data_IF_318996440162
#
_entry.id   IF_318996440162
#
_cell.length_a   1.000
_cell.length_b   1.000
_cell.length_c   1.000
_cell.angle_alpha   90.00
_cell.angle_beta   90.00
_cell.angle_gamma   90.00
#
_symmetry.space_group_name_H-M   'P 1'
#
loop_
_entity.id
_entity.type
_entity.pdbx_description
1 polymer ?
#
# COMPACT_ATOMS: atom_id res chain seq x y z
N UNK A 1 21.59 -38.22 -53.00
CA UNK A 1 21.19 -37.00 -53.16
C UNK A 1 20.37 -36.60 -51.72
N UNK A 2 20.29 -37.29 -50.71
CA UNK A 2 19.69 -37.58 -49.49
C UNK A 2 20.34 -36.84 -48.24
N UNK A 3 21.93 -36.85 -48.63
CA UNK A 3 22.68 -36.61 -47.56
C UNK A 3 22.90 -35.10 -47.13
N UNK A 4 23.07 -34.51 -48.44
CA UNK A 4 23.75 -32.94 -48.40
C UNK A 4 22.22 -31.79 -47.71
N UNK A 5 21.34 -33.15 -48.23
CA UNK A 5 20.23 -32.19 -47.64
C UNK A 5 20.13 -31.87 -45.99
N UNK A 6 21.04 -33.29 -45.65
CA UNK A 6 20.51 -33.38 -44.36
C UNK A 6 22.02 -32.52 -43.50
N UNK A 7 22.86 -32.43 -44.26
CA UNK A 7 23.77 -31.66 -43.56
C UNK A 7 23.35 -30.20 -43.09
N UNK A 8 22.90 -29.34 -44.64
CA UNK A 8 22.35 -28.18 -44.56
C UNK A 8 20.97 -27.86 -43.43
N UNK A 9 20.04 -28.97 -43.27
CA UNK A 9 19.09 -28.74 -42.22
C UNK A 9 19.54 -28.79 -40.84
N UNK A 10 20.74 -29.50 -40.73
CA UNK A 10 21.49 -29.82 -39.07
C UNK A 10 22.22 -28.42 -38.99
N UNK A 11 22.70 -27.65 -40.15
CA UNK A 11 23.84 -26.77 -39.59
C UNK A 11 22.43 -25.45 -39.58
N UNK A 12 21.51 -25.53 -39.84
CA UNK A 12 20.23 -24.70 -40.01
C UNK A 12 19.51 -24.72 -38.57
N UNK A 13 19.65 -25.88 -38.20
CA UNK A 13 18.66 -26.04 -36.41
C UNK A 13 19.63 -25.74 -35.40
N UNK A 14 20.93 -26.09 -35.74
CA UNK A 14 22.39 -25.61 -34.95
C UNK A 14 22.45 -24.25 -35.04
N UNK A 15 22.63 -23.88 -35.56
CA UNK A 15 22.84 -22.35 -35.74
C UNK A 15 21.59 -21.68 -35.36
N UNK A 16 20.04 -21.98 -35.63
CA UNK A 16 19.08 -21.57 -34.76
C UNK A 16 19.28 -21.60 -33.15
N UNK A 17 20.27 -22.61 -32.73
CA UNK A 17 19.93 -23.16 -31.09
C UNK A 17 20.79 -21.90 -30.34
N UNK A 18 21.88 -21.33 -30.73
CA UNK A 18 23.25 -20.75 -30.56
C UNK A 18 23.12 -19.27 -30.28
N UNK A 19 22.23 -18.56 -31.44
CA UNK A 19 22.46 -17.02 -31.15
C UNK A 19 21.26 -16.89 -30.89
N UNK A 20 20.94 -16.63 -29.68
CA UNK A 20 20.03 -15.44 -29.38
C UNK A 20 20.08 -14.22 -29.90
N UNK A 21 19.40 -13.43 -30.51
CA UNK A 21 19.67 -12.14 -31.20
C UNK A 21 19.50 -11.42 -30.25
N UNK A 22 20.47 -10.27 -30.81
CA UNK A 22 20.79 -9.20 -29.90
C UNK A 22 19.65 -8.30 -28.84
N UNK A 23 18.53 -8.36 -29.82
CA UNK A 23 16.86 -8.23 -29.36
C UNK A 23 16.51 -9.35 -28.24
N UNK A 24 16.93 -10.35 -28.62
CA UNK A 24 16.25 -11.26 -27.60
C UNK A 24 16.66 -11.09 -26.35
N UNK A 25 18.23 -11.03 -26.10
CA UNK A 25 18.80 -10.59 -24.72
C UNK A 25 18.56 -8.97 -24.34
N UNK A 26 18.34 -8.64 -24.97
CA UNK A 26 17.51 -7.29 -24.69
C UNK A 26 16.73 -7.04 -23.96
N UNK A 27 15.37 -8.06 -24.63
CA UNK A 27 14.19 -8.53 -24.05
C UNK A 27 14.51 -9.30 -22.41
N UNK A 28 15.13 -10.64 -22.50
CA UNK A 28 15.73 -11.09 -21.83
C UNK A 28 15.87 -10.14 -20.23
N UNK A 29 16.82 -8.94 -20.46
CA UNK A 29 17.81 -8.25 -19.55
C UNK A 29 16.76 -7.34 -18.82
N UNK A 30 15.89 -7.23 -19.51
CA UNK A 30 14.38 -6.19 -19.49
C UNK A 30 13.00 -7.23 -18.10
N UNK A 31 13.38 -8.35 -18.85
CA UNK A 31 12.45 -9.24 -18.22
C UNK A 31 13.09 -9.70 -16.42
N UNK A 32 14.15 -9.53 -16.92
CA UNK A 32 15.45 -10.05 -15.20
C UNK A 32 14.90 -8.97 -14.27
N UNK A 33 15.09 -7.88 -15.02
CA UNK A 33 14.99 -6.33 -14.38
C UNK A 33 13.40 -6.37 -13.81
N UNK A 34 12.06 -6.42 -14.76
CA UNK A 34 11.00 -6.56 -14.51
C UNK A 34 10.60 -7.59 -13.01
N UNK A 35 10.78 -8.93 -13.14
CA UNK A 35 11.11 -9.96 -12.16
C UNK A 35 11.77 -9.31 -10.60
N UNK A 36 12.46 -8.97 -10.96
CA UNK A 36 13.83 -8.16 -9.66
C UNK A 36 12.69 -7.16 -8.64
N UNK A 37 11.59 -6.62 -9.62
CA UNK A 37 11.06 -5.14 -9.01
C UNK A 37 10.06 -6.01 -8.70
N UNK A 38 9.26 -6.92 -9.00
CA UNK A 38 8.63 -7.51 -8.80
C UNK A 38 8.21 -8.41 -7.15
N UNK A 39 9.23 -8.95 -7.04
CA UNK A 39 9.58 -10.32 -6.16
C UNK A 39 10.12 -9.48 -4.84
N UNK A 40 10.94 -8.16 -5.07
CA UNK A 40 11.54 -7.37 -3.86
C UNK A 40 10.45 -6.74 -2.96
N UNK A 41 9.23 -5.86 -3.36
CA UNK A 41 8.67 -5.08 -2.94
C UNK A 41 7.40 -5.50 -2.12
N UNK A 42 6.76 -6.60 -2.14
CA UNK A 42 5.44 -6.99 -1.65
C UNK A 42 5.83 -8.28 -0.49
N UNK A 43 6.65 -9.05 -1.06
CA UNK A 43 6.46 -10.21 -0.50
C UNK A 43 7.20 -10.07 1.03
N UNK A 44 7.97 -8.95 0.87
CA UNK A 44 8.78 -8.66 2.29
C UNK A 44 7.81 -7.91 3.16
N UNK A 45 6.78 -7.16 3.14
CA UNK A 45 5.59 -6.54 3.33
C UNK A 45 4.47 -7.59 4.33
N UNK A 46 4.29 -8.50 3.19
CA UNK A 46 3.75 -9.82 3.18
C UNK A 46 3.99 -10.40 4.30
N UNK A 47 6.02 -10.88 4.43
CA UNK A 47 6.39 -11.73 5.36
C UNK A 47 6.10 -11.13 6.94
N UNK A 48 6.11 -9.28 6.74
CA UNK A 48 6.27 -8.83 8.30
C UNK A 48 4.54 -9.02 8.48
N UNK A 49 3.80 -8.38 7.82
CA UNK A 49 2.42 -8.37 8.17
C UNK A 49 2.16 -10.26 9.11
N UNK A 50 2.31 -11.27 8.30
CA UNK A 50 2.43 -12.14 8.83
C UNK A 50 2.91 -12.54 10.18
N UNK A 51 4.21 -11.90 10.13
CA UNK A 51 4.51 -11.99 11.52
C UNK A 51 4.35 -11.20 12.47
N UNK A 52 3.45 -10.22 12.27
CA UNK A 52 2.74 -9.28 13.77
C UNK A 52 1.73 -10.01 13.88
N UNK A 53 0.47 -10.14 12.68
CA UNK A 53 -0.26 -11.13 12.80
C UNK A 53 -0.27 -12.48 13.97
N UNK A 54 0.60 -13.11 13.55
CA UNK A 54 1.16 -14.41 14.17
C UNK A 54 1.55 -13.71 15.93
N UNK A 55 2.26 -12.80 15.95
CA UNK A 55 2.56 -12.31 17.47
C UNK A 55 1.18 -11.91 18.19
N UNK A 56 0.59 -11.14 17.41
CA UNK A 56 -1.51 -10.46 17.82
C UNK A 56 -1.77 -11.67 17.89
N UNK A 57 -1.76 -12.83 17.33
CA UNK A 57 -2.68 -13.94 17.44
C UNK A 57 -2.59 -14.90 18.88
N UNK A 58 -1.02 -14.94 19.56
CA UNK A 58 -0.51 -14.82 20.30
C UNK A 58 -0.40 -14.66 21.75
N UNK A 59 -0.61 -12.97 21.61
CA UNK A 59 -0.56 -12.24 22.99
C UNK A 59 -1.72 -12.81 23.47
N UNK A 60 -3.24 -12.43 22.19
CA UNK A 60 -4.63 -12.33 22.00
C UNK A 60 -4.95 -14.02 23.43
N UNK A 61 -4.06 -14.83 22.56
CA UNK A 61 -4.24 -15.87 23.38
C UNK A 61 -4.00 -16.21 24.54
N UNK A 62 -2.82 -15.20 24.66
CA UNK A 62 -2.14 -15.63 26.28
C UNK A 62 -3.07 -14.92 27.45
N UNK A 63 -4.57 -14.29 27.01
CA UNK A 63 -5.24 -13.26 27.64
C UNK A 63 -4.52 -12.28 28.43
N UNK A 64 -3.71 -11.58 27.83
CA UNK A 64 -3.15 -9.92 28.13
C UNK A 64 -3.99 -8.64 27.36
N UNK A 65 -4.55 -9.58 26.24
CA UNK A 65 -5.25 -8.39 24.86
C UNK A 65 -6.85 -8.89 25.50
N UNK A 66 -7.21 -9.14 26.80
CA UNK A 66 -8.64 -9.19 26.70
C UNK A 66 -9.56 -8.54 26.90
N UNK A 67 -8.68 -6.68 26.89
CA UNK A 67 -9.82 -5.29 27.29
C UNK A 67 -9.40 -5.11 25.74
N UNK A 68 -8.25 -5.29 24.49
CA UNK A 68 -7.87 -4.71 23.24
C UNK A 68 -8.61 -5.32 22.45
N UNK A 69 -10.02 -5.36 22.59
CA UNK A 69 -11.16 -5.82 21.84
C UNK A 69 -10.67 -5.23 20.04
N UNK A 70 -10.23 -3.88 19.87
CA UNK A 70 -10.23 -3.44 18.79
C UNK A 70 -8.69 -3.52 18.15
N UNK A 71 -7.92 -4.09 18.53
CA UNK A 71 -6.30 -4.03 17.80
C UNK A 71 -6.40 -3.87 16.46
N UNK A 72 -7.64 -4.07 15.81
CA UNK A 72 -7.48 -4.24 14.03
C UNK A 72 -7.88 -2.58 14.17
N UNK A 73 -8.54 -1.46 14.97
CA UNK A 73 -8.12 -0.36 14.63
C UNK A 73 -7.04 0.35 14.23
N UNK A 74 -5.89 -0.32 14.36
CA UNK A 74 -4.82 -0.20 13.61
C UNK A 74 -4.32 -0.27 12.39
N UNK A 75 -5.76 -0.98 11.50
CA UNK A 75 -5.50 -1.33 10.37
C UNK A 75 -6.59 0.82 9.74
N UNK A 76 -7.24 0.47 10.66
CA UNK A 76 -7.83 2.13 9.79
C UNK A 76 -6.94 3.42 10.41
N UNK A 77 -5.78 3.04 11.12
CA UNK A 77 -4.86 4.15 11.25
C UNK A 77 -3.95 4.08 9.74
N UNK A 78 -3.62 3.04 9.59
CA UNK A 78 -2.87 3.18 7.60
C UNK A 78 -3.51 4.15 6.66
N UNK A 79 -4.86 4.33 6.55
CA UNK A 79 -5.31 5.15 5.49
C UNK A 79 -5.63 6.27 6.21
N UNK A 80 -5.81 6.54 7.74
CA UNK A 80 -5.71 7.89 8.37
C UNK A 80 -4.18 8.71 8.23
N UNK A 81 -2.89 7.83 8.18
CA UNK A 81 -1.92 8.90 7.86
C UNK A 81 -1.56 8.96 6.47
N UNK A 82 -2.16 7.98 5.53
CA UNK A 82 -2.16 7.92 3.97
C UNK A 82 -2.76 9.59 3.22
N UNK A 83 -4.25 9.45 3.82
CA UNK A 83 -4.76 10.80 4.18
C UNK A 83 -4.06 12.06 4.58
N UNK A 84 -3.73 11.97 5.82
CA UNK A 84 -3.16 13.12 6.38
C UNK A 84 -1.78 13.20 6.24
N UNK A 85 -1.13 12.97 5.16
CA UNK A 85 0.00 13.26 4.62
C UNK A 85 -0.29 13.58 3.29
N UNK A 86 -1.37 12.94 2.27
CA UNK A 86 -2.19 14.10 1.13
C UNK A 86 -2.36 15.11 1.33
N UNK A 87 -3.41 15.32 2.72
CA UNK A 87 -3.65 16.99 3.01
C UNK A 87 -2.58 17.49 2.92
N UNK A 88 -1.37 17.47 4.04
CA UNK A 88 -0.39 18.07 4.60
C UNK A 88 0.77 18.60 3.21
N UNK A 89 0.63 17.60 2.35
CA UNK A 89 1.42 17.29 0.81
C UNK A 89 0.61 18.76 -0.01
N UNK A 90 -1.16 18.74 0.21
CA UNK A 90 -1.88 19.65 -0.98
C UNK A 90 -1.63 21.09 -0.08
N UNK A 91 -1.87 21.07 1.25
CA UNK A 91 -1.19 22.55 1.97
C UNK A 91 -0.38 23.11 2.03
N UNK A 92 1.00 22.43 2.06
CA UNK A 92 2.61 23.37 1.58
C UNK A 92 2.38 23.65 -0.09
N UNK A 93 1.27 22.58 -0.87
CA UNK A 93 1.71 23.14 -2.21
C UNK A 93 1.02 24.35 -2.66
N UNK A 94 -0.45 24.88 -1.97
CA UNK A 94 -1.22 25.98 -2.06
C UNK A 94 -0.36 27.01 -1.17
N UNK A 95 1.02 26.61 -0.71
CA UNK A 95 1.40 28.09 0.02
C UNK A 95 1.31 28.06 1.10
N UNK A 96 0.40 27.31 2.04
CA UNK A 96 -0.22 27.19 3.66
C UNK A 96 -1.66 27.81 3.40
N UNK A 97 -2.20 27.83 2.60
CA UNK A 97 -3.65 27.82 2.19
C UNK A 97 -4.77 26.90 2.60
N UNK A 98 -5.69 27.18 3.31
CA UNK A 98 -6.71 26.17 3.83
C UNK A 98 -7.23 26.11 2.65
N UNK A 99 -7.14 25.53 0.92
CA UNK A 99 -8.05 25.67 0.13
C UNK A 99 -8.75 23.56 0.33
N UNK A 100 -10.40 23.89 -0.38
CA UNK A 100 -10.67 22.82 -0.63
C UNK A 100 -10.20 21.19 -0.68
N UNK A 101 -9.13 21.51 -1.27
CA UNK A 101 -7.65 20.38 -2.04
C UNK A 101 -7.20 19.67 -0.82
N UNK A 102 -7.12 20.86 -0.43
CA UNK A 102 -6.07 20.47 1.48
C UNK A 102 -7.00 19.87 2.50
N UNK A 103 -8.22 20.13 2.29
CA UNK A 103 -9.21 20.38 3.47
C UNK A 103 -9.89 18.75 3.48
N UNK A 104 -10.44 18.14 1.93
CA UNK A 104 -11.14 16.97 1.94
C UNK A 104 -10.01 15.85 2.32
N UNK A 105 -8.84 15.73 2.54
CA UNK A 105 -7.71 14.28 2.89
C UNK A 105 -7.73 14.83 4.36
N UNK A 106 -7.91 15.89 4.91
CA UNK A 106 -7.50 16.21 6.34
C UNK A 106 -8.45 15.98 6.97
N UNK A 107 -10.30 16.06 6.61
CA UNK A 107 -11.09 15.85 7.24
C UNK A 107 -11.11 14.15 7.38
N UNK A 108 -10.37 13.59 5.80
CA UNK A 108 -10.80 12.38 5.70
C UNK A 108 -9.89 11.68 7.16
N UNK A 109 -8.39 12.18 7.38
CA UNK A 109 -7.73 11.91 8.25
C UNK A 109 -8.34 12.17 9.69
N UNK A 110 -9.26 13.44 9.49
CA UNK A 110 -9.71 13.22 11.06
C UNK A 110 -10.59 12.05 11.13
N UNK A 111 -11.62 12.24 10.58
CA UNK A 111 -12.48 10.84 10.57
C UNK A 111 -11.78 9.27 10.91
N UNK A 112 -10.82 9.31 9.93
CA UNK A 112 -10.26 7.56 10.43
C UNK A 112 -9.31 7.75 11.54
N UNK A 113 -8.84 8.85 12.12
CA UNK A 113 -7.94 9.04 13.60
C UNK A 113 -8.93 8.48 14.58
N UNK A 114 -10.28 9.39 13.99
CA UNK A 114 -10.99 9.72 15.21
C UNK A 114 -12.13 8.23 15.48
N UNK A 115 -12.34 7.60 13.79
CA UNK A 115 -12.35 6.17 14.30
C UNK A 115 -11.47 5.06 14.78
N UNK A 116 -10.47 5.46 14.49
CA UNK A 116 -9.24 4.38 15.04
C UNK A 116 -9.08 4.75 17.03
N UNK A 117 -9.17 5.97 17.49
CA UNK A 117 -9.75 6.41 18.77
C UNK A 117 -10.78 5.62 19.81
N UNK A 118 -11.88 5.82 18.55
CA UNK A 118 -12.95 5.08 19.23
C UNK A 118 -13.65 3.77 19.56
N UNK A 119 -12.77 2.81 18.27
CA UNK A 119 -12.75 1.61 18.36
C UNK A 119 -11.41 1.20 19.12
N UNK A 120 -9.97 1.77 18.61
CA UNK A 120 -8.92 1.41 19.99
C UNK A 120 -9.19 1.81 21.52
N UNK A 121 -9.62 2.79 22.12
CA UNK A 121 -9.99 3.33 23.24
C UNK A 121 -11.62 2.06 23.92
N UNK A 122 -12.35 1.75 22.77
CA UNK A 122 -13.30 1.00 23.52
C UNK A 122 -14.42 2.49 23.51
N UNK A 123 -14.27 3.60 23.58
CA UNK A 123 -15.23 4.60 23.16
C UNK A 123 -16.37 4.62 22.88
N UNK A 124 -17.50 5.10 23.52
CA UNK A 124 -18.64 5.21 23.15
C UNK A 124 -18.83 6.13 21.76
N UNK A 125 -19.39 5.43 20.30
CA UNK A 125 -19.31 6.17 19.09
C UNK A 125 -20.93 7.24 19.51
N UNK A 126 -21.81 6.58 20.06
CA UNK A 126 -22.84 7.62 20.15
C UNK A 126 -22.22 8.86 21.23
N UNK A 127 -21.77 9.33 21.87
CA UNK A 127 -21.10 10.24 22.94
C UNK A 127 -19.80 10.70 21.34
N UNK A 128 -18.82 10.22 20.65
CA UNK A 128 -17.55 10.46 20.38
C UNK A 128 -18.18 11.31 18.74
N UNK A 129 -19.35 10.61 17.98
CA UNK A 129 -19.66 10.68 16.53
C UNK A 129 -19.94 11.87 16.23
N UNK A 130 -20.74 13.17 17.38
CA UNK A 130 -21.44 14.15 17.20
C UNK A 130 -19.87 15.46 17.89
N UNK A 131 -19.24 14.78 18.64
CA UNK A 131 -18.06 15.40 18.70
C UNK A 131 -16.87 15.57 16.99
N UNK A 132 -16.59 14.57 16.53
CA UNK A 132 -16.28 14.20 15.03
C UNK A 132 -17.02 15.21 14.15
N UNK A 133 -18.30 15.34 13.54
CA UNK A 133 -18.80 16.27 13.45
C UNK A 133 -18.80 17.41 13.34
N UNK A 134 -18.52 17.53 14.70
CA UNK A 134 -18.20 19.57 14.94
C UNK A 134 -16.96 19.82 14.50
N UNK A 135 -15.87 18.87 14.42
CA UNK A 135 -14.63 19.45 13.84
C UNK A 135 -14.77 19.17 12.45
N UNK A 136 -14.87 18.12 12.40
CA UNK A 136 -15.50 18.05 10.15
C UNK A 136 -16.06 19.06 9.46
N UNK A 137 -16.80 19.91 10.30
CA UNK A 137 -17.77 20.90 9.61
C UNK A 137 -17.09 21.72 10.08
N UNK A 138 -16.22 22.29 11.19
CA UNK A 138 -15.22 23.10 11.47
C UNK A 138 -13.83 23.30 10.39
N UNK A 139 -13.59 22.32 9.87
CA UNK A 139 -12.51 21.96 8.64
C UNK A 139 -13.11 22.24 7.38
N UNK A 140 -14.30 22.32 7.29
CA UNK A 140 -14.78 22.06 5.78
C UNK A 140 -15.11 23.60 5.70
N UNK A 141 -15.87 24.79 6.69
CA UNK A 141 -15.91 26.07 6.72
C UNK A 141 -14.32 26.52 6.47
N UNK A 142 -13.31 26.36 7.19
CA UNK A 142 -11.66 26.64 6.79
C UNK A 142 -11.28 26.43 5.50
N UNK A 143 -12.07 25.20 4.86
CA UNK A 143 -11.68 25.24 3.49
C UNK A 143 -12.05 25.22 2.42
N UNK A 144 -13.32 26.55 3.00
CA UNK A 144 -14.23 27.17 1.89
C UNK A 144 -13.71 28.40 1.35
N UNK A 145 -12.61 28.64 1.81
CA UNK A 145 -12.15 30.25 2.05
C UNK A 145 -10.87 29.70 0.57
#
# INVERSE_FOLDING_TARGET
MSEQNQYKVNEVTDSETGYKTRREERLERRAARRADRLDGGLGWLGGVVLIALGLLFWLQSAGYLTQLTNWWALFILLPAVATFSAGMGAYRRNGGQWTGEAVGPMVASVMFLGLTAVFFFGLNLSLFGPILLIVAGLLLILGRR
#
